data_IF_585856263355
#
_entry.id   IF_585856263355
#
_cell.length_a   1.000
_cell.length_b   1.000
_cell.length_c   1.000
_cell.angle_alpha   90.00
_cell.angle_beta   90.00
_cell.angle_gamma   90.00
#
_symmetry.space_group_name_H-M   'P 1'
#
loop_
_entity.id
_entity.type
_entity.pdbx_description
1 polymer ?
#
# COMPACT_ATOMS: atom_id res chain seq x y z
N UNK A 1 20.93 5.44 24.65
CA UNK A 1 20.57 4.94 23.50
C UNK A 1 19.29 4.05 23.38
N UNK A 2 18.64 4.14 22.61
CA UNK A 2 17.46 3.73 21.92
C UNK A 2 17.60 2.50 21.78
N UNK A 3 17.25 0.95 22.17
CA UNK A 3 17.32 -0.37 21.97
C UNK A 3 16.58 -0.39 20.44
N UNK A 4 17.10 -1.04 19.63
CA UNK A 4 16.45 -1.43 18.04
C UNK A 4 15.64 -2.57 18.40
N UNK A 5 14.12 -2.09 17.63
CA UNK A 5 12.93 -2.84 17.66
C UNK A 5 13.10 -3.20 16.52
N UNK A 6 13.72 -5.01 16.58
CA UNK A 6 13.70 -6.18 15.82
C UNK A 6 12.31 -6.61 14.75
N UNK A 7 12.37 -6.57 13.43
CA UNK A 7 10.93 -6.62 12.95
C UNK A 7 11.42 -8.29 11.88
N UNK A 8 12.04 -9.11 12.54
CA UNK A 8 12.15 -10.34 11.68
C UNK A 8 11.26 -10.70 10.65
N UNK A 9 10.16 -10.25 10.32
CA UNK A 9 8.83 -10.29 9.35
C UNK A 9 9.56 -9.12 8.44
N UNK A 10 9.40 -8.30 8.42
CA UNK A 10 10.44 -7.56 7.46
C UNK A 10 11.32 -7.89 6.57
N UNK A 11 12.56 -9.14 7.25
CA UNK A 11 13.77 -9.33 6.64
C UNK A 11 12.95 -10.81 5.06
N UNK A 12 11.86 -11.45 5.86
CA UNK A 12 11.43 -12.41 5.01
C UNK A 12 10.58 -11.94 3.71
N UNK A 13 10.06 -10.40 3.62
CA UNK A 13 9.88 -9.64 3.04
C UNK A 13 10.61 -9.00 1.74
N UNK A 14 11.40 -8.59 2.66
CA UNK A 14 12.64 -8.05 1.76
C UNK A 14 13.23 -8.95 0.84
N UNK A 15 13.31 -10.69 1.11
CA UNK A 15 14.56 -11.41 0.78
C UNK A 15 12.92 -11.89 -0.52
N UNK A 16 11.90 -11.76 0.10
CA UNK A 16 11.24 -12.25 -0.93
C UNK A 16 10.89 -11.42 -2.26
N UNK A 17 10.82 -9.99 -2.01
CA UNK A 17 10.83 -9.10 -2.79
C UNK A 17 11.88 -9.11 -3.74
N UNK A 18 13.17 -9.82 -3.63
CA UNK A 18 14.69 -9.69 -4.31
C UNK A 18 14.27 -11.01 -5.52
N UNK A 19 13.41 -12.14 -4.70
CA UNK A 19 12.83 -13.00 -5.95
C UNK A 19 11.84 -12.97 -7.30
N UNK A 20 11.32 -11.92 -7.05
CA UNK A 20 9.59 -11.28 -7.64
C UNK A 20 10.57 -11.06 -9.10
N UNK A 21 10.08 -12.04 -10.07
CA UNK A 21 9.94 -11.45 -11.32
C UNK A 21 9.05 -11.16 -11.71
N UNK A 22 9.14 -9.59 -12.38
CA UNK A 22 8.08 -8.35 -12.48
C UNK A 22 7.60 -7.33 -11.63
N UNK A 23 6.93 -6.70 -11.70
CA UNK A 23 6.20 -5.55 -10.74
C UNK A 23 4.54 -5.70 -10.67
N UNK A 24 4.46 -5.48 -9.22
CA UNK A 24 2.91 -6.02 -8.89
C UNK A 24 2.05 -4.59 -10.00
N UNK A 25 2.67 -3.38 -9.40
CA UNK A 25 1.81 -2.14 -9.70
C UNK A 25 2.08 -2.18 -11.09
N UNK A 26 2.50 -2.84 -12.36
CA UNK A 26 2.43 -2.66 -13.86
C UNK A 26 1.33 -3.78 -14.21
N UNK A 27 1.16 -5.11 -13.52
CA UNK A 27 1.07 -5.97 -13.37
C UNK A 27 -0.62 -5.73 -13.59
N UNK A 28 -0.94 -5.23 -12.01
CA UNK A 28 -2.11 -4.71 -11.56
C UNK A 28 -2.54 -3.73 -12.65
N UNK A 29 -2.34 -2.80 -13.07
CA UNK A 29 -2.53 -1.65 -14.01
C UNK A 29 -2.73 -2.28 -15.60
N UNK A 30 -2.06 -3.45 -15.72
CA UNK A 30 -2.33 -3.84 -17.35
C UNK A 30 -3.45 -4.82 -16.62
N UNK A 31 -4.24 -5.06 -15.39
CA UNK A 31 -4.94 -6.30 -15.54
C UNK A 31 -4.64 -7.62 -15.71
N UNK A 32 -3.55 -8.07 -15.38
CA UNK A 32 -2.49 -9.35 -15.82
C UNK A 32 -2.84 -10.81 -14.24
N UNK A 33 -3.50 -9.92 -13.71
CA UNK A 33 -4.17 -10.60 -12.33
C UNK A 33 -5.53 -11.14 -12.45
N UNK A 34 -6.01 -12.83 -11.58
CA UNK A 34 -6.97 -13.24 -11.98
C UNK A 34 -8.03 -11.77 -11.08
N UNK A 35 -9.11 -11.10 -11.46
CA UNK A 35 -9.91 -10.78 -11.01
C UNK A 35 -9.71 -11.27 -9.41
N UNK A 36 -10.34 -12.09 -9.16
CA UNK A 36 -10.89 -13.45 -7.84
C UNK A 36 -9.05 -12.75 -6.90
N UNK A 37 -7.80 -12.78 -7.24
CA UNK A 37 -7.10 -12.39 -6.43
C UNK A 37 -5.70 -11.10 -6.49
N UNK A 38 -6.64 -10.15 -7.76
CA UNK A 38 -6.17 -8.63 -7.81
C UNK A 38 -6.77 -8.00 -6.06
N UNK A 39 -5.36 -7.46 -5.97
CA UNK A 39 -5.89 -6.44 -4.52
C UNK A 39 -6.15 -4.98 -5.41
N UNK A 40 -6.15 -4.72 -6.93
CA UNK A 40 -6.62 -3.79 -7.43
C UNK A 40 -8.01 -2.67 -6.49
N UNK A 41 -8.02 -1.75 -6.11
CA UNK A 41 -9.10 -1.28 -5.51
C UNK A 41 -9.65 0.01 -6.47
N UNK A 42 -8.68 0.57 -7.64
CA UNK A 42 -9.06 1.78 -7.88
C UNK A 42 -8.32 1.04 -9.64
N UNK A 43 -8.56 1.41 -10.43
CA UNK A 43 -7.85 2.24 -11.81
C UNK A 43 -8.03 3.48 -12.51
N UNK A 44 -7.05 4.67 -12.26
CA UNK A 44 -7.26 5.68 -12.84
C UNK A 44 -7.31 5.81 -14.58
N UNK A 45 -6.68 7.15 -14.54
CA UNK A 45 -6.37 7.43 -16.23
C UNK A 45 -4.82 7.14 -16.21
N UNK A 46 -4.15 7.59 -15.32
CA UNK A 46 -2.61 7.73 -15.14
C UNK A 46 -1.68 6.74 -13.63
N UNK A 47 -3.16 6.37 -12.98
CA UNK A 47 -2.68 6.10 -11.48
C UNK A 47 -3.53 5.14 -11.40
N UNK A 48 -2.80 4.31 -10.21
CA UNK A 48 -4.11 3.00 -9.42
C UNK A 48 -3.63 3.20 -7.98
N UNK A 49 -4.79 2.45 -7.52
CA UNK A 49 -4.89 2.11 -6.01
C UNK A 49 -5.46 1.13 -5.84
N UNK A 50 -4.11 -0.13 -4.79
CA UNK A 50 -4.36 -1.30 -4.44
C UNK A 50 -3.75 -1.50 -3.25
N UNK A 51 -4.16 -2.37 -2.54
CA UNK A 51 -3.60 -2.85 -1.21
C UNK A 51 -2.54 -3.26 -1.05
N UNK A 52 -2.16 -2.78 -0.18
CA UNK A 52 -0.64 -3.67 0.17
C UNK A 52 -0.66 -5.22 0.65
N UNK A 53 -0.18 -5.91 -0.10
CA UNK A 53 -0.03 -7.58 0.50
C UNK A 53 0.62 -7.73 1.47
N UNK A 54 0.78 -6.69 2.11
CA UNK A 54 1.99 -6.90 3.36
C UNK A 54 1.70 -5.63 3.98
N UNK A 55 0.17 -5.21 4.40
CA UNK A 55 0.25 -3.67 5.28
C UNK A 55 1.03 -3.67 6.68
N UNK A 56 0.85 -2.34 6.65
CA UNK A 56 1.54 -2.02 7.60
C UNK A 56 0.23 -2.21 9.15
N UNK A 57 -0.78 -1.51 8.46
CA UNK A 57 -2.16 -1.59 9.43
C UNK A 57 -3.52 -2.15 8.49
N UNK A 58 -4.60 -2.58 9.09
CA UNK A 58 -5.88 -2.92 8.06
C UNK A 58 -6.14 -1.87 6.70
N UNK A 59 -6.50 -2.05 5.70
CA UNK A 59 -6.47 -1.34 4.91
C UNK A 59 -5.06 0.05 4.51
N UNK A 60 -4.30 -0.40 4.54
CA UNK A 60 -3.22 -0.04 3.93
C UNK A 60 -2.91 0.17 2.33
N UNK A 61 -3.39 0.69 1.85
CA UNK A 61 -3.07 1.01 -0.01
C UNK A 61 -1.79 1.51 -0.34
N UNK A 62 -1.79 1.25 -1.45
CA UNK A 62 -0.75 1.78 -2.43
C UNK A 62 -1.03 2.58 -3.46
N UNK A 63 -0.90 3.84 -3.85
CA UNK A 63 -0.81 4.50 -5.02
C UNK A 63 0.05 4.61 -6.02
N UNK A 64 -0.04 4.38 -6.94
CA UNK A 64 1.29 4.05 -8.10
C UNK A 64 0.39 4.52 -9.49
N UNK A 65 1.84 5.48 -10.21
CA UNK A 65 1.44 5.89 -11.63
C UNK A 65 1.30 4.47 -12.56
N UNK A 66 0.86 4.75 -14.04
CA UNK A 66 1.03 3.19 -14.08
C UNK A 66 2.50 2.83 -15.23
N UNK A 67 3.18 3.89 -15.59
CA UNK A 67 4.59 3.88 -15.98
C UNK A 67 5.49 3.39 -14.50
N UNK A 68 5.99 2.62 -15.25
CA UNK A 68 7.16 2.15 -14.31
C UNK A 68 8.43 3.14 -14.32
N UNK A 69 8.52 4.02 -13.36
CA UNK A 69 9.22 4.75 -13.14
C UNK A 69 9.79 4.82 -11.90
N UNK A 70 10.78 4.90 -11.36
CA UNK A 70 11.41 4.90 -10.15
C UNK A 70 12.13 5.99 -9.11
N UNK A 71 11.88 7.23 -9.70
CA UNK A 71 12.13 8.86 -8.96
C UNK A 71 10.31 9.57 -8.97
N UNK A 72 10.60 10.86 -8.40
CA UNK A 72 9.48 10.92 -8.28
C UNK A 72 9.99 12.72 -8.96
N UNK A 73 11.09 12.53 -9.56
CA UNK A 73 11.41 13.40 -10.62
C UNK A 73 10.75 13.15 -11.66
N UNK A 74 10.96 11.61 -12.08
CA UNK A 74 10.15 11.26 -13.17
C UNK A 74 8.70 11.56 -13.81
N UNK A 75 7.96 11.43 -12.74
CA UNK A 75 6.41 11.90 -12.53
C UNK A 75 6.11 12.98 -13.78
N UNK A 76 5.10 12.76 -14.29
CA UNK A 76 4.33 13.75 -14.88
C UNK A 76 3.69 14.40 -13.83
N UNK A 77 3.26 16.02 -14.24
CA UNK A 77 2.23 16.69 -13.67
C UNK A 77 1.10 15.93 -13.28
N UNK A 78 -0.04 15.65 -14.33
CA UNK A 78 -1.09 14.74 -14.64
C UNK A 78 -0.85 13.58 -13.47
N UNK A 79 -0.22 12.57 -13.45
CA UNK A 79 0.26 11.59 -12.84
C UNK A 79 0.33 11.91 -11.36
N UNK A 80 1.33 13.03 -11.26
CA UNK A 80 1.66 13.44 -9.71
C UNK A 80 0.55 14.21 -8.91
N UNK A 81 -0.77 14.84 -9.82
CA UNK A 81 -2.05 15.40 -9.58
C UNK A 81 -2.91 14.51 -8.99
N UNK A 82 -3.12 13.03 -10.20
CA UNK A 82 -4.01 11.90 -9.98
C UNK A 82 -3.62 11.18 -8.55
N UNK A 83 -2.43 11.04 -8.89
CA UNK A 83 -1.79 10.12 -7.56
C UNK A 83 -2.05 11.37 -6.01
N UNK A 84 -2.01 12.63 -6.25
CA UNK A 84 -2.71 13.14 -4.49
C UNK A 84 -4.19 13.07 -5.08
N UNK A 85 -5.06 13.05 -5.86
CA UNK A 85 -6.27 12.97 -5.80
C UNK A 85 -6.95 11.66 -5.46
N UNK A 86 -6.35 10.75 -6.19
CA UNK A 86 -6.86 8.80 -5.31
C UNK A 86 -6.40 9.02 -3.83
N UNK A 87 -5.32 9.97 -3.41
CA UNK A 87 -4.98 9.92 -2.45
C UNK A 87 -6.03 10.88 -1.22
N UNK A 88 -6.49 11.51 -1.44
CA UNK A 88 -7.62 12.12 -1.04
C UNK A 88 -8.89 11.27 -0.94
N UNK A 89 -9.00 10.47 -1.94
CA UNK A 89 -10.79 9.93 -1.89
C UNK A 89 -9.79 8.19 -1.37
N UNK A 90 -8.99 7.85 -1.24
CA UNK A 90 -8.16 6.77 -0.49
C UNK A 90 -8.74 7.15 0.74
N UNK A 91 -8.13 8.41 1.48
CA UNK A 91 -8.16 8.82 2.98
C UNK A 91 -10.17 8.93 3.00
N UNK A 92 -11.01 9.01 2.31
CA UNK A 92 -12.26 9.56 2.70
C UNK A 92 -12.91 7.97 2.23
N UNK A 93 -12.67 6.93 1.53
CA UNK A 93 -12.90 5.77 1.43
C UNK A 93 -12.78 4.81 2.79
N UNK A 94 -10.91 4.90 3.08
CA UNK A 94 -11.18 4.77 4.49
C UNK A 94 -11.78 4.77 5.32
N UNK A 95 -12.44 6.21 6.01
CA UNK A 95 -13.26 6.45 6.74
C UNK A 95 -14.22 5.36 7.20
N UNK A 96 -14.53 4.38 6.47
CA UNK A 96 -15.21 3.01 7.00
C UNK A 96 -15.11 2.10 7.87
N UNK A 97 -13.89 2.39 8.02
CA UNK A 97 -12.83 1.35 9.06
C UNK A 97 -13.36 2.92 10.60
N UNK A 98 -13.40 3.77 10.93
CA UNK A 98 -13.34 5.03 12.03
C UNK A 98 -11.75 5.31 11.96
N UNK A 99 -11.11 5.41 10.97
CA UNK A 99 -9.56 5.43 11.82
C UNK A 99 -9.14 6.89 12.33
N UNK A 100 -8.57 7.09 13.42
CA UNK A 100 -8.16 8.40 14.03
C UNK A 100 -7.15 9.19 13.62
N UNK A 101 -6.49 8.70 12.36
CA UNK A 101 -5.59 9.68 11.47
C UNK A 101 -5.16 8.45 10.40
N UNK A 102 -4.16 9.21 9.78
CA UNK A 102 -3.57 8.98 8.50
C UNK A 102 -2.12 9.00 8.64
N UNK A 103 -1.26 8.46 8.15
CA UNK A 103 -0.11 8.47 7.54
C UNK A 103 0.40 8.51 5.95
N UNK A 104 1.14 9.12 5.79
CA UNK A 104 1.31 9.08 3.84
C UNK A 104 2.93 9.58 4.05
N UNK A 105 3.42 8.63 2.73
CA UNK A 105 4.61 8.74 2.67
C UNK A 105 5.15 8.05 1.15
N UNK A 106 6.36 8.32 1.01
CA UNK A 106 6.82 7.76 -0.01
C UNK A 106 8.13 6.69 0.57
N UNK A 107 8.49 5.45 -0.01
CA UNK A 107 9.80 5.14 0.38
C UNK A 107 10.39 5.19 -0.35
N UNK A 108 11.55 6.04 -0.69
CA UNK A 108 12.31 6.16 -2.01
C UNK A 108 13.82 5.36 -1.60
N UNK A 109 13.77 4.51 -2.43
CA UNK A 109 15.16 3.74 -2.74
C UNK A 109 15.14 2.41 -1.28
N UNK A 110 16.07 1.16 -1.44
CA UNK A 110 15.99 0.48 -0.48
C UNK A 110 16.38 0.52 0.76
N UNK A 111 17.12 1.64 1.13
CA UNK A 111 17.56 1.74 2.57
C UNK A 111 16.38 2.66 3.42
N UNK A 112 15.37 3.34 2.58
CA UNK A 112 14.18 3.39 2.97
C UNK A 112 12.80 2.39 3.38
N UNK A 113 13.63 1.45 2.79
CA UNK A 113 12.66 -0.09 2.56
C UNK A 113 11.56 0.06 1.41
N UNK A 114 11.73 0.35 0.87
CA UNK A 114 11.30 0.33 -0.83
C UNK A 114 10.83 -1.23 -0.77
N UNK A 115 10.35 -2.33 -1.13
CA UNK A 115 10.25 -3.19 -1.71
C UNK A 115 10.09 -3.13 -3.36
N UNK A 116 10.08 -2.56 -3.83
CA UNK A 116 10.06 -2.21 -5.37
C UNK A 116 10.60 -0.89 -5.13
N UNK A 117 11.68 -0.90 -5.45
CA UNK A 117 12.60 0.48 -5.07
C UNK A 117 12.12 0.74 -6.76
N UNK A 118 12.08 0.27 -8.44
CA UNK A 118 12.20 1.05 -9.09
C UNK A 118 10.70 1.56 -9.52
N UNK A 119 9.53 1.17 -9.01
CA UNK A 119 8.01 1.71 -8.97
C UNK A 119 7.98 2.48 -8.05
N UNK A 120 7.65 3.96 -8.21
CA UNK A 120 7.42 4.98 -6.93
C UNK A 120 5.69 4.20 -6.64
N UNK A 121 5.82 4.71 -5.67
CA UNK A 121 4.46 4.29 -4.93
C UNK A 121 4.19 5.10 -3.67
N UNK A 122 3.19 5.61 -3.77
CA UNK A 122 2.58 6.68 -2.46
C UNK A 122 1.87 5.43 -1.38
N UNK A 123 2.32 5.39 0.07
CA UNK A 123 1.55 4.71 1.20
C UNK A 123 0.51 5.64 1.58
N UNK A 124 -1.03 5.02 1.60
CA UNK A 124 -2.05 5.63 2.22
C UNK A 124 -2.29 4.75 3.49
N UNK A 125 -1.96 4.80 4.89
CA UNK A 125 -1.66 3.96 6.08
C UNK A 125 -2.79 4.63 7.49
N UNK A 126 -3.73 3.75 7.30
CA UNK A 126 -4.86 4.65 8.26
C UNK A 126 -4.31 4.46 9.80
N UNK A 127 -4.60 5.06 10.85
CA UNK A 127 -4.00 4.44 11.84
C UNK A 127 -5.28 4.94 13.17
N UNK A 128 -4.87 3.78 14.13
CA UNK A 128 -5.97 4.49 15.27
C UNK A 128 -5.15 3.78 16.77
N UNK A 129 -5.58 5.01 17.57
CA UNK A 129 -5.20 4.56 19.28
C UNK A 129 -5.04 3.25 19.68
N UNK A 130 -3.92 2.86 19.34
CA UNK A 130 -3.40 1.45 20.10
C UNK A 130 -3.23 0.77 18.87
N UNK A 131 -2.99 1.34 17.91
CA UNK A 131 -2.97 0.08 16.72
C UNK A 131 -1.89 -0.50 16.83
N UNK A 132 -0.87 -0.21 17.42
CA UNK A 132 0.62 -1.44 18.04
C UNK A 132 0.45 -1.67 19.54
N UNK A 133 0.81 -3.26 19.33
CA UNK A 133 0.28 -4.05 20.48
C UNK A 133 2.05 -4.89 20.70
N UNK A 134 1.77 -5.81 21.77
CA UNK A 134 3.19 -6.53 22.19
C UNK A 134 2.79 -7.96 20.73
N UNK A 135 2.20 -8.07 20.15
CA UNK A 135 2.62 -9.37 19.25
C UNK A 135 3.30 -9.53 18.62
N UNK A 136 3.84 -8.26 17.23
CA UNK A 136 4.92 -8.61 16.92
C UNK A 136 6.05 -8.66 17.57
N UNK A 137 6.31 -8.57 18.87
CA UNK A 137 7.39 -8.74 19.46
C UNK A 137 7.31 -9.98 20.30
N UNK A 138 5.99 -10.56 20.47
CA UNK A 138 6.33 -12.02 20.78
C UNK A 138 6.09 -13.04 20.05
N UNK A 139 5.33 -12.64 18.62
CA UNK A 139 5.49 -13.87 18.19
C UNK A 139 5.82 -13.57 16.29
N UNK A 140 6.25 -12.62 16.60
CA UNK A 140 6.78 -11.97 14.78
C UNK A 140 4.98 -12.10 14.13
N UNK A 141 4.09 -11.79 14.62
CA UNK A 141 2.94 -11.55 13.53
C UNK A 141 2.26 -10.31 14.20
N UNK A 142 1.65 -10.00 12.86
CA UNK A 142 0.34 -8.39 12.76
C UNK A 142 -0.81 -9.30 12.83
N UNK A 143 -1.34 -8.88 13.53
CA UNK A 143 -2.95 -9.31 13.61
C UNK A 143 -3.84 -8.08 12.49
N UNK A 144 -4.29 -8.65 11.76
CA UNK A 144 -5.26 -7.88 11.05
C UNK A 144 -6.18 -8.64 10.95
N UNK A 145 -7.56 -8.09 11.38
CA UNK A 145 -8.89 -8.71 11.86
C UNK A 145 -9.22 -8.95 10.56
N UNK A 146 -9.32 -8.89 9.11
CA UNK A 146 -10.17 -8.86 8.17
C UNK A 146 -9.15 -8.92 6.83
N UNK A 147 -9.38 -10.16 6.27
CA UNK A 147 -8.79 -10.54 5.35
C UNK A 147 -8.88 -10.02 3.89
N UNK A 148 -7.61 -9.59 3.44
CA UNK A 148 -7.44 -8.82 2.20
C UNK A 148 -8.57 -8.67 1.37
N UNK A 149 -8.95 -9.54 0.79
CA UNK A 149 -9.88 -10.04 -0.43
C UNK A 149 -11.14 -9.04 0.20
N UNK A 150 -11.61 -9.09 1.22
CA UNK A 150 -12.57 -8.74 2.08
C UNK A 150 -12.82 -7.10 2.05
N UNK A 151 -11.60 -6.92 2.36
CA UNK A 151 -10.81 -5.25 2.42
C UNK A 151 -11.10 -4.92 1.03
N UNK A 152 -10.56 -5.37 0.21
CA UNK A 152 -10.90 -4.73 -0.94
C UNK A 152 -12.11 -4.54 -1.59
N UNK A 153 -12.64 -5.85 -1.88
CA UNK A 153 -14.06 -5.76 -2.02
C UNK A 153 -15.19 -4.27 -1.23
N UNK A 154 -15.05 -4.42 0.19
CA UNK A 154 -15.44 -2.94 0.73
C UNK A 154 -15.32 -1.72 0.53
N UNK A 155 -14.19 -1.58 0.52
CA UNK A 155 -13.31 -0.43 0.02
C UNK A 155 -13.10 0.16 -2.16
N UNK A 156 -13.17 -0.80 -2.42
CA UNK A 156 -14.33 -1.13 -3.88
C UNK A 156 -15.55 -0.14 -3.87
N UNK A 157 -16.81 -1.38 -3.04
CA UNK A 157 -17.90 -0.36 -3.11
C UNK A 157 -17.69 0.65 -2.83
N UNK A 158 -16.95 1.11 -1.67
CA UNK A 158 -17.33 2.45 -0.62
C UNK A 158 -16.59 3.31 -1.94
N UNK A 159 -15.13 3.22 -2.55
CA UNK A 159 -15.22 4.02 -3.81
C UNK A 159 -15.98 4.60 -4.73
N UNK A 160 -16.87 3.70 -5.16
CA UNK A 160 -17.67 4.12 -6.54
C UNK A 160 -18.35 5.07 -5.71
N UNK A 161 -19.23 5.20 -4.69
CA UNK A 161 -20.18 6.23 -3.73
C UNK A 161 -19.61 7.45 -3.22
N UNK A 162 -18.19 7.68 -3.88
CA UNK A 162 -17.22 8.72 -3.63
C UNK A 162 -17.63 9.76 -5.08
#
# INVERSE_FOLDING_TARGET
MAKPLWAPWRLEYIKQADEQVGCVFCDEAAGAHDPADSLLVHNGETAIALLNKYPYSSGHLMIAPHRHVGALSDLTGDEALEIHGLAVVAIETLGIYGPGGFNLGWNLGRAAGAGIADHVHLHVVPRWSGDTNFMPVLAAVKVIPEHLLETRDRLREAWTNQ
#
